data_IF_348058010989
#
_entry.id   IF_348058010989
#
_cell.length_a   1.000
_cell.length_b   1.000
_cell.length_c   1.000
_cell.angle_alpha   90.00
_cell.angle_beta   90.00
_cell.angle_gamma   90.00
#
_symmetry.space_group_name_H-M   'P 1'
#
loop_
_entity.id
_entity.type
_entity.pdbx_description
1 polymer ?
#
# COMPACT_ATOMS: atom_id res chain seq x y z
N UNK A 1 4.49 -27.25 -11.13
CA UNK A 1 6.21 -26.19 -10.74
C UNK A 1 7.07 -27.33 -11.26
N UNK A 2 8.24 -27.40 -11.73
CA UNK A 2 9.09 -27.74 -11.80
C UNK A 2 10.15 -27.64 -10.49
N UNK A 3 11.12 -29.21 -10.31
CA UNK A 3 12.34 -28.80 -9.32
C UNK A 3 12.78 -27.52 -9.89
N UNK A 4 13.13 -27.45 -10.30
CA UNK A 4 13.93 -26.07 -10.58
C UNK A 4 13.11 -25.22 -10.73
N UNK A 5 11.96 -25.11 -10.61
CA UNK A 5 11.55 -23.74 -9.88
C UNK A 5 10.37 -23.59 -8.87
N UNK A 6 10.52 -24.62 -8.03
CA UNK A 6 10.56 -24.84 -6.42
C UNK A 6 11.89 -24.28 -6.18
N UNK A 7 12.70 -24.64 -6.31
CA UNK A 7 14.49 -24.09 -5.73
C UNK A 7 14.31 -22.45 -5.93
N UNK A 8 14.22 -22.07 -6.96
CA UNK A 8 14.06 -20.63 -7.26
C UNK A 8 13.28 -20.29 -6.39
N UNK A 9 11.85 -20.77 -6.05
CA UNK A 9 10.91 -20.16 -5.38
C UNK A 9 11.31 -20.16 -4.12
N UNK A 10 11.88 -21.08 -3.66
CA UNK A 10 12.18 -21.21 -2.16
C UNK A 10 13.32 -20.14 -1.48
N UNK A 11 13.84 -19.57 -2.41
CA UNK A 11 14.72 -19.03 -2.56
C UNK A 11 14.60 -16.88 -2.44
N UNK A 12 13.38 -17.23 -3.77
CA UNK A 12 13.25 -15.77 -3.61
C UNK A 12 12.17 -15.52 -2.61
N UNK A 13 11.03 -16.51 -1.68
CA UNK A 13 10.56 -16.35 -0.66
C UNK A 13 11.40 -15.85 0.57
N UNK A 14 12.77 -16.70 0.90
CA UNK A 14 13.13 -16.34 1.95
C UNK A 14 14.06 -14.94 1.60
N UNK A 15 14.22 -14.15 0.36
CA UNK A 15 15.25 -13.16 0.19
C UNK A 15 13.94 -12.22 0.26
N UNK A 16 12.29 -12.26 -0.15
CA UNK A 16 11.23 -11.70 0.17
C UNK A 16 11.29 -11.50 1.99
N UNK A 17 11.28 -12.65 2.70
CA UNK A 17 11.21 -12.20 4.26
C UNK A 17 12.48 -11.66 5.17
N UNK A 18 13.23 -11.51 4.35
CA UNK A 18 14.85 -11.85 5.25
C UNK A 18 15.40 -10.98 4.22
N UNK A 19 15.65 -10.34 3.35
CA UNK A 19 16.46 -9.80 2.80
C UNK A 19 17.67 -11.11 2.33
N UNK A 20 17.64 -11.98 2.69
CA UNK A 20 18.56 -13.28 2.64
C UNK A 20 18.07 -14.60 2.35
N UNK A 21 19.13 -15.43 2.42
CA UNK A 21 18.53 -16.51 2.32
C UNK A 21 18.06 -17.45 3.88
N UNK A 22 18.34 -16.45 5.02
CA UNK A 22 18.44 -17.12 6.41
C UNK A 22 17.53 -17.64 7.01
N UNK A 23 15.97 -17.24 6.27
CA UNK A 23 14.68 -18.01 6.15
C UNK A 23 14.99 -19.69 5.79
N UNK A 24 15.60 -19.37 4.65
CA UNK A 24 15.58 -21.14 3.97
C UNK A 24 16.67 -21.75 4.61
N UNK A 25 17.70 -21.28 5.09
CA UNK A 25 18.89 -22.59 5.99
C UNK A 25 18.12 -22.56 6.93
N UNK A 26 17.54 -21.37 7.74
CA UNK A 26 16.72 -22.20 8.96
C UNK A 26 15.57 -23.48 8.57
N UNK A 27 14.91 -23.53 7.53
CA UNK A 27 14.72 -24.58 6.91
C UNK A 27 14.90 -25.82 6.58
N UNK A 28 16.23 -25.63 5.64
CA UNK A 28 17.03 -26.52 5.38
C UNK A 28 17.95 -27.44 6.79
N UNK A 29 17.48 -26.74 7.76
CA UNK A 29 18.37 -27.18 8.90
C UNK A 29 17.87 -28.08 9.38
N UNK A 30 15.85 -27.66 9.39
CA UNK A 30 15.29 -29.16 9.80
C UNK A 30 15.05 -30.32 9.18
N UNK A 31 15.54 -30.22 7.93
CA UNK A 31 15.45 -31.03 7.12
C UNK A 31 17.00 -31.91 7.54
N UNK A 32 18.13 -31.38 8.39
CA UNK A 32 19.28 -32.05 8.26
C UNK A 32 20.18 -31.90 6.90
N UNK A 33 19.59 -30.54 6.07
CA UNK A 33 20.79 -30.70 4.49
C UNK A 33 20.76 -29.12 4.79
N UNK A 34 21.97 -29.02 3.78
CA UNK A 34 22.67 -27.81 4.05
C UNK A 34 22.36 -26.88 2.04
N UNK A 35 21.73 -27.62 1.39
CA UNK A 35 21.10 -26.98 0.27
C UNK A 35 19.75 -27.92 -0.37
N UNK A 36 18.93 -26.99 -0.86
CA UNK A 36 17.60 -27.00 -1.58
C UNK A 36 18.23 -28.14 -2.39
N UNK A 37 19.22 -28.61 -3.09
CA UNK A 37 19.39 -29.95 -4.24
C UNK A 37 19.09 -31.04 -3.34
N UNK A 38 19.61 -31.03 -1.99
CA UNK A 38 19.88 -32.10 -1.19
C UNK A 38 18.09 -32.93 -0.64
N UNK A 39 17.00 -32.07 -1.10
CA UNK A 39 15.81 -31.98 -0.84
C UNK A 39 15.35 -33.29 -1.66
N UNK A 40 14.33 -33.91 -1.07
CA UNK A 40 13.48 -34.51 -2.21
C UNK A 40 12.35 -33.66 -2.63
N UNK A 41 11.71 -34.30 -3.65
CA UNK A 41 10.88 -33.12 -4.69
C UNK A 41 9.22 -32.83 -3.28
N UNK A 42 9.08 -34.15 -2.67
CA UNK A 42 8.36 -33.75 -1.52
C UNK A 42 8.63 -33.15 -0.94
N UNK A 43 10.01 -33.20 -0.04
CA UNK A 43 10.38 -32.11 1.11
C UNK A 43 10.27 -30.69 0.48
N UNK A 44 10.91 -30.86 -0.98
CA UNK A 44 11.17 -29.39 -1.25
C UNK A 44 9.44 -28.36 -1.62
N UNK A 45 8.81 -28.93 -1.94
CA UNK A 45 7.19 -28.89 -2.09
C UNK A 45 6.69 -28.14 -0.60
N UNK A 46 6.91 -29.47 0.67
CA UNK A 46 6.05 -28.76 1.66
C UNK A 46 7.29 -27.45 2.46
N UNK A 47 8.60 -27.80 2.54
CA UNK A 47 9.39 -26.46 2.59
C UNK A 47 8.78 -25.25 1.76
N UNK A 48 8.34 -25.14 0.71
CA UNK A 48 7.89 -24.36 -0.10
C UNK A 48 6.03 -23.66 0.73
N UNK A 49 5.72 -24.68 0.71
CA UNK A 49 4.12 -23.78 1.28
C UNK A 49 4.64 -23.82 2.86
N UNK A 50 5.42 -24.25 3.62
CA UNK A 50 5.72 -23.58 5.38
C UNK A 50 6.45 -22.28 5.12
N UNK A 51 7.30 -22.23 4.15
CA UNK A 51 8.00 -21.21 3.90
C UNK A 51 7.11 -20.09 3.70
N UNK A 52 6.56 -20.44 2.59
CA UNK A 52 4.92 -19.26 2.19
C UNK A 52 4.03 -18.73 3.22
N UNK A 53 3.87 -19.91 4.15
CA UNK A 53 2.79 -18.94 5.11
C UNK A 53 3.75 -18.66 6.34
N UNK A 54 4.84 -18.73 6.87
CA UNK A 54 5.78 -18.40 7.77
C UNK A 54 5.60 -16.42 6.81
N UNK A 55 6.30 -16.62 5.59
CA UNK A 55 6.04 -15.09 4.92
C UNK A 55 4.87 -14.49 5.13
N UNK A 56 3.66 -15.01 4.82
CA UNK A 56 2.00 -14.96 4.83
C UNK A 56 1.73 -14.03 7.05
N UNK A 57 2.33 -15.10 7.53
CA UNK A 57 2.20 -14.42 9.18
C UNK A 57 3.08 -13.15 9.43
N UNK A 58 4.49 -13.50 8.32
CA UNK A 58 5.74 -12.18 9.01
C UNK A 58 4.96 -10.99 8.59
N UNK A 59 3.99 -11.01 7.36
CA UNK A 59 3.97 -9.65 6.54
C UNK A 59 2.18 -9.29 7.72
N UNK A 60 1.75 -10.13 7.80
CA UNK A 60 0.77 -9.83 8.98
C UNK A 60 1.20 -8.92 9.96
N UNK A 61 1.99 -9.78 10.95
CA UNK A 61 2.53 -9.42 12.16
C UNK A 61 3.61 -8.19 12.00
N UNK A 62 4.29 -8.35 10.66
CA UNK A 62 4.80 -6.35 10.32
C UNK A 62 4.03 -5.16 10.32
N UNK A 63 2.42 -5.97 9.24
CA UNK A 63 1.78 -4.75 9.13
C UNK A 63 0.83 -4.25 10.56
N UNK A 64 1.02 -5.27 11.43
CA UNK A 64 0.07 -4.94 12.96
C UNK A 64 1.48 -4.37 13.60
N UNK A 65 2.70 -4.54 13.82
CA UNK A 65 4.23 -3.76 14.40
C UNK A 65 4.20 -2.83 13.41
N UNK A 66 4.08 -2.25 12.54
CA UNK A 66 4.21 -0.66 11.61
C UNK A 66 2.68 -0.01 12.36
N UNK A 67 1.98 -0.57 12.34
CA UNK A 67 0.79 -0.09 13.09
C UNK A 67 0.92 0.09 14.43
N UNK A 68 1.83 -0.67 15.38
CA UNK A 68 1.92 -0.23 16.75
C UNK A 68 3.15 0.52 16.84
N UNK A 69 4.34 0.60 16.12
CA UNK A 69 5.93 1.01 16.53
C UNK A 69 5.86 2.36 15.65
N UNK A 70 4.42 2.64 14.93
CA UNK A 70 4.33 3.83 14.28
C UNK A 70 2.97 4.39 14.31
N UNK A 71 2.18 4.61 15.03
CA UNK A 71 1.01 4.95 16.00
C UNK A 71 0.75 6.56 15.12
N UNK A 72 2.29 7.24 15.25
CA UNK A 72 2.03 8.48 14.68
C UNK A 72 2.29 8.26 13.02
N UNK A 73 2.75 7.27 11.95
CA UNK A 73 2.90 7.15 10.93
C UNK A 73 2.28 8.63 10.07
N UNK A 74 3.32 9.78 9.66
CA UNK A 74 2.82 10.78 9.10
C UNK A 74 2.14 10.72 8.30
N UNK A 75 2.60 9.50 7.16
CA UNK A 75 1.58 9.60 6.02
C UNK A 75 0.40 8.75 6.06
N UNK A 76 -0.39 9.41 5.25
CA UNK A 76 -1.53 8.99 4.81
C UNK A 76 -1.69 7.73 4.72
N UNK A 77 -3.24 7.08 6.11
CA UNK A 77 -3.85 5.59 5.65
C UNK A 77 -4.57 5.75 4.82
N UNK A 78 -4.27 3.98 4.48
CA UNK A 78 -5.27 3.30 3.68
C UNK A 78 -6.64 3.86 3.49
N UNK A 79 -7.46 4.23 4.96
CA UNK A 79 -8.67 4.17 4.40
C UNK A 79 -9.04 5.53 4.38
N UNK A 80 -8.14 6.55 4.32
CA UNK A 80 -8.02 8.12 4.17
C UNK A 80 -7.96 8.20 2.61
N UNK A 81 -6.73 7.47 2.08
CA UNK A 81 -6.59 7.15 0.53
C UNK A 81 -7.86 6.81 -0.61
N UNK A 82 -8.45 5.57 0.30
CA UNK A 82 -10.07 5.33 -0.29
C UNK A 82 -11.23 6.48 -0.39
N UNK A 83 -10.74 6.96 0.63
CA UNK A 83 -12.13 7.84 1.24
C UNK A 83 -11.96 8.67 0.01
N UNK A 84 -10.40 9.56 -0.67
CA UNK A 84 -10.59 10.44 -1.71
C UNK A 84 -10.52 10.07 -2.68
N UNK A 85 -9.99 8.96 -2.98
CA UNK A 85 -10.83 8.36 -4.58
C UNK A 85 -12.40 8.06 -4.68
N UNK A 86 -12.83 7.54 -3.48
CA UNK A 86 -14.33 7.81 -3.42
C UNK A 86 -14.87 9.25 -3.87
N UNK A 87 -14.89 9.73 -2.92
CA UNK A 87 -14.97 11.34 -3.17
C UNK A 87 -15.44 12.00 -4.42
N UNK A 88 -13.72 12.27 -4.78
CA UNK A 88 -13.47 13.04 -6.34
C UNK A 88 -13.99 11.84 -7.11
N UNK A 89 -13.16 10.58 -7.29
CA UNK A 89 -13.67 9.60 -8.48
C UNK A 89 -15.22 9.37 -8.81
N UNK A 90 -15.88 8.72 -7.81
CA UNK A 90 -17.15 8.33 -7.93
C UNK A 90 -18.10 9.31 -7.51
N UNK A 91 -17.95 10.23 -6.41
CA UNK A 91 -18.96 10.85 -6.62
C UNK A 91 -18.79 12.28 -7.00
N UNK A 92 -17.62 13.03 -7.17
CA UNK A 92 -17.94 14.14 -8.47
C UNK A 92 -17.44 14.13 -9.78
N UNK A 93 -16.77 12.95 -10.04
CA UNK A 93 -16.25 12.29 -11.29
C UNK A 93 -15.37 13.07 -11.85
N UNK A 94 -14.57 13.43 -10.78
CA UNK A 94 -13.11 14.58 -11.15
C UNK A 94 -11.95 13.33 -12.27
N UNK A 95 -11.36 13.99 -13.08
CA UNK A 95 -10.59 13.68 -13.51
C UNK A 95 -8.87 13.47 -12.04
N UNK A 96 -8.17 12.88 -12.82
CA UNK A 96 -6.95 12.39 -11.93
C UNK A 96 -6.52 13.94 -11.95
N UNK A 97 -6.42 14.85 -13.04
CA UNK A 97 -5.11 16.05 -12.82
C UNK A 97 -6.59 16.89 -11.81
N UNK A 98 -7.99 17.17 -12.09
CA UNK A 98 -8.40 18.04 -11.16
C UNK A 98 -8.46 17.73 -9.30
N UNK A 99 -8.20 15.72 -9.43
CA UNK A 99 -7.92 16.03 -8.15
C UNK A 99 -6.30 16.61 -7.67
N UNK A 100 -5.71 15.77 -8.92
CA UNK A 100 -4.05 16.38 -8.03
C UNK A 100 -3.91 17.69 -7.84
N UNK A 101 -4.77 18.88 -8.68
CA UNK A 101 -4.18 20.25 -8.70
C UNK A 101 -5.55 20.26 -7.52
N UNK A 102 -6.51 19.96 -7.14
CA UNK A 102 -6.90 20.77 -5.88
C UNK A 102 -6.79 19.95 -4.59
N UNK A 103 -5.57 18.72 -4.88
CA UNK A 103 -4.96 18.45 -3.55
C UNK A 103 -3.66 19.36 -3.18
N UNK A 104 -3.20 19.90 -4.24
CA UNK A 104 -2.13 21.03 -4.05
C UNK A 104 -2.70 22.45 -3.57
N UNK A 105 -3.96 22.81 -4.51
CA UNK A 105 -4.48 24.00 -3.70
C UNK A 105 -4.45 23.69 -1.97
N UNK A 106 -4.93 22.53 -1.97
CA UNK A 106 -5.38 22.41 -0.65
C UNK A 106 -3.94 22.88 0.23
N UNK A 107 -3.22 21.71 0.10
CA UNK A 107 -1.49 21.94 0.28
C UNK A 107 -0.63 22.24 -0.71
N UNK A 108 -0.27 23.70 -0.49
CA UNK A 108 0.99 23.96 -1.31
C UNK A 108 2.17 23.29 -1.07
N UNK A 109 2.65 23.42 0.03
CA UNK A 109 3.80 22.72 0.53
C UNK A 109 4.10 21.42 -0.28
N UNK A 110 3.55 20.31 -0.73
CA UNK A 110 3.29 19.10 -1.31
C UNK A 110 3.86 19.24 -2.53
N UNK A 111 3.72 20.81 -3.24
CA UNK A 111 4.32 21.48 -4.76
C UNK A 111 5.83 21.37 -4.30
N UNK A 112 6.34 21.88 -3.65
CA UNK A 112 7.77 21.83 -3.66
C UNK A 112 8.70 20.24 -3.78
N UNK A 113 7.69 19.24 -3.20
CA UNK A 113 7.95 18.06 -2.52
C UNK A 113 8.25 17.43 -4.03
N UNK A 114 7.70 18.00 -5.47
CA UNK A 114 7.40 17.31 -6.43
C UNK A 114 8.15 17.73 -7.39
N UNK A 115 8.81 16.76 -8.47
CA UNK A 115 8.91 16.72 -10.07
C UNK A 115 8.31 17.62 -10.56
N UNK A 116 8.88 18.50 -11.79
CA UNK A 116 7.83 19.01 -12.98
C UNK A 116 7.27 18.11 -13.90
N UNK A 117 7.82 16.74 -13.70
CA UNK A 117 7.60 15.73 -14.79
C UNK A 117 6.53 15.01 -13.74
N UNK A 118 6.65 14.74 -12.10
CA UNK A 118 5.25 14.27 -11.56
C UNK A 118 4.31 15.42 -11.82
N UNK A 119 4.24 16.49 -11.41
CA UNK A 119 3.13 17.25 -11.73
C UNK A 119 2.32 17.63 -12.89
N UNK A 120 3.20 17.89 -14.13
CA UNK A 120 2.60 17.43 -15.58
C UNK A 120 2.14 16.51 -16.28
N UNK A 121 2.32 15.38 -15.39
CA UNK A 121 1.54 13.53 -15.54
C UNK A 121 0.47 13.19 -14.20
N UNK A 122 0.42 14.54 -13.51
CA UNK A 122 -0.52 14.39 -12.34
C UNK A 122 -0.38 12.94 -11.58
N UNK A 123 0.79 12.47 -11.36
CA UNK A 123 1.00 11.31 -10.25
C UNK A 123 0.50 11.47 -9.05
N UNK A 124 -1.02 10.92 -9.52
CA UNK A 124 -1.45 10.65 -7.84
C UNK A 124 -1.07 9.56 -6.76
N UNK A 125 -0.17 8.92 -7.25
CA UNK A 125 -0.06 7.83 -6.20
C UNK A 125 1.59 8.30 -5.65
N UNK A 126 2.26 9.18 -6.27
CA UNK A 126 3.42 9.93 -5.71
C UNK A 126 2.81 11.00 -4.63
N UNK A 127 2.42 11.78 -4.92
CA UNK A 127 1.15 12.64 -4.11
C UNK A 127 0.62 12.14 -2.83
N UNK A 128 -0.03 10.67 -2.88
CA UNK A 128 -0.52 10.21 -1.95
C UNK A 128 0.39 9.62 -1.05
N UNK A 129 1.57 9.60 -1.57
CA UNK A 129 2.86 8.72 -0.72
C UNK A 129 3.75 9.93 0.25
N UNK A 130 3.19 11.49 -0.38
CA UNK A 130 3.92 12.57 0.48
C UNK A 130 3.01 12.87 1.33
N UNK A 131 1.88 12.83 1.13
CA UNK A 131 0.55 13.48 1.99
C UNK A 131 0.37 13.08 3.65
N UNK A 132 0.86 13.60 4.57
CA UNK A 132 0.38 13.24 5.98
C UNK A 132 -0.89 12.87 5.84
N UNK A 133 -1.28 12.28 7.03
CA UNK A 133 -2.66 12.13 7.57
C UNK A 133 -3.04 13.44 7.86
N UNK A 134 -2.49 14.81 8.13
CA UNK A 134 -3.17 15.93 8.58
C UNK A 134 -3.33 16.13 7.39
N UNK A 135 -2.68 15.97 6.14
CA UNK A 135 -2.85 16.57 4.90
C UNK A 135 -4.50 16.24 4.46
N UNK A 136 -4.52 14.88 4.89
CA UNK A 136 -5.30 13.86 3.96
C UNK A 136 -6.85 14.10 4.24
N UNK A 137 -6.73 14.66 6.04
CA UNK A 137 -8.17 14.76 7.11
C UNK A 137 -8.21 16.52 6.42
N UNK A 138 -7.38 16.97 6.00
CA UNK A 138 -7.44 18.71 5.58
C UNK A 138 -8.72 18.79 4.36
N UNK A 139 -8.06 17.89 3.50
CA UNK A 139 -8.04 17.54 2.03
C UNK A 139 -10.16 16.94 2.41
N UNK A 140 -10.11 15.99 2.79
CA UNK A 140 -11.54 15.02 3.39
C UNK A 140 -12.14 16.30 3.70
N UNK A 141 -11.84 16.96 4.93
CA UNK A 141 -12.74 18.17 5.40
C UNK A 141 -13.22 19.10 4.53
N UNK A 142 -12.31 19.20 3.89
CA UNK A 142 -12.73 20.65 2.72
C UNK A 142 -14.23 19.69 1.60
N UNK A 143 -13.66 19.06 1.28
CA UNK A 143 -14.84 18.03 -0.04
C UNK A 143 -15.95 17.88 1.06
N UNK A 144 -15.48 16.93 1.96
CA UNK A 144 -16.99 16.99 2.91
C UNK A 144 -17.98 17.95 3.30
N UNK A 145 -17.20 19.57 3.47
CA UNK A 145 -17.71 20.49 3.52
C UNK A 145 -18.45 21.13 2.29
N UNK A 146 -17.93 20.79 0.56
CA UNK A 146 -18.38 21.03 -0.44
C UNK A 146 -19.89 19.69 -0.43
N UNK A 147 -19.64 18.41 -0.23
CA UNK A 147 -20.47 17.90 -0.56
C UNK A 147 -21.85 18.19 0.39
N UNK A 148 -21.82 18.83 1.65
CA UNK A 148 -22.67 19.16 2.33
C UNK A 148 -23.71 20.50 1.66
N UNK A 149 -22.93 21.13 1.21
CA UNK A 149 -22.82 22.33 0.57
C UNK A 149 -23.77 21.78 -0.97
N UNK A 150 -23.41 21.09 -1.21
CA UNK A 150 -23.94 21.27 -3.08
C UNK A 150 -25.45 19.76 -2.41
N UNK A 151 -25.69 19.29 -1.44
CA UNK A 151 -26.38 18.34 -0.72
C UNK A 151 -27.99 19.29 -0.29
N UNK A 152 -27.02 20.37 0.40
CA UNK A 152 -28.08 21.59 1.04
C UNK A 152 -29.21 22.71 -0.61
N UNK A 153 -27.99 22.66 -1.49
CA UNK A 153 -28.94 23.32 -2.49
C UNK A 153 -29.63 22.67 -3.45
N UNK A 154 -28.96 21.44 -3.80
CA UNK A 154 -30.11 20.51 -4.31
C UNK A 154 -32.08 19.99 -3.17
N UNK A 155 -31.55 20.12 -2.03
CA UNK A 155 -33.00 20.10 -1.41
C UNK A 155 -33.60 21.35 -1.55
N UNK A 156 -33.20 22.62 -1.61
CA UNK A 156 -34.07 23.46 -1.69
C UNK A 156 -34.11 23.93 -3.27
N UNK A 157 -33.94 23.09 -4.22
CA UNK A 157 -34.12 23.64 -5.89
C UNK A 157 -35.19 22.11 -6.08
N UNK A 158 -35.32 21.12 -5.33
CA UNK A 158 -36.36 20.43 -5.21
C UNK A 158 -37.79 20.53 -4.39
N UNK A 159 -37.82 21.58 -3.77
CA UNK A 159 -38.67 22.20 -2.73
C UNK A 159 -39.51 23.37 -3.24
N UNK A 160 -38.82 24.04 -4.19
CA UNK A 160 -39.41 25.10 -4.98
C UNK A 160 -39.70 24.35 -6.96
#
# INVERSE_FOLDING_TARGET
MTRKQINSALHVVSIKMCGDDTALRGMLSKYGVQSTLQLTDEQAAKCLLELEDIYRKTLSTNKKVSEIIDPDSKQMTRRQRAMLIKLTRYKYNWKKEATFAYILETCPDLRSMLTNFEIKKSKLHVLFSLMSKRDADMVLKRLTAIERRNEKKRSISNEA
#
